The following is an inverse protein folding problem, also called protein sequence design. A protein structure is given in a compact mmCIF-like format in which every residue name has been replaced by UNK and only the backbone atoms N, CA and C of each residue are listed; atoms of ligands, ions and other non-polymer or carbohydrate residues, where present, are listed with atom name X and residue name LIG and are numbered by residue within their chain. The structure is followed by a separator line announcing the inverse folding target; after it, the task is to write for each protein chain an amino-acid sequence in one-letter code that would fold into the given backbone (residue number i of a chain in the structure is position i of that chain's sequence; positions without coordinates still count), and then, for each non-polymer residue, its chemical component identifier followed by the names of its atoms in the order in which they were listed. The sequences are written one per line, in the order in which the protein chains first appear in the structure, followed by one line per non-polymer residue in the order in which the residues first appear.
data_IF_654452607157
#
_entry.id   IF_654452607157
#
_cell.length_a   1.000
_cell.length_b   1.000
_cell.length_c   1.000
_cell.angle_alpha   90.00
_cell.angle_beta   90.00
_cell.angle_gamma   90.00
#
_symmetry.space_group_name_H-M   'P 1'
#
loop_
_entity.id
_entity.type
_entity.pdbx_description
1 polymer ?
#
# COMPACT_ATOMS: atom_id res chain seq x y z
N UNK A 1 18.72 9.08 -2.16
CA UNK A 1 17.72 7.87 -2.16
C UNK A 1 18.46 7.55 -0.38
N UNK A 2 17.26 6.22 0.35
CA UNK A 2 17.53 6.24 1.19
C UNK A 2 16.86 5.17 1.76
N UNK A 3 17.53 4.29 2.87
CA UNK A 3 16.65 2.95 2.97
C UNK A 3 15.04 3.35 4.46
N UNK A 4 14.41 2.97 3.93
CA UNK A 4 13.18 2.54 4.42
C UNK A 4 12.77 1.50 5.25
N UNK A 5 12.99 1.45 6.59
CA UNK A 5 13.21 0.01 7.51
C UNK A 5 11.49 -0.36 8.10
N UNK A 6 11.18 -1.34 7.86
CA UNK A 6 9.57 -2.17 8.80
C UNK A 6 9.30 -0.95 9.79
N UNK A 7 8.24 -0.80 10.57
CA UNK A 7 8.30 -0.43 11.13
C UNK A 7 8.79 1.10 12.14
N UNK A 8 9.31 1.34 11.12
CA UNK A 8 9.66 2.84 11.15
C UNK A 8 8.61 3.59 10.79
N UNK A 9 8.16 4.82 11.61
CA UNK A 9 7.28 5.96 10.99
C UNK A 9 7.94 6.89 10.11
N UNK A 10 7.05 7.19 9.29
CA UNK A 10 7.82 7.86 7.87
C UNK A 10 7.33 9.67 8.77
N UNK A 11 7.94 10.41 8.82
CA UNK A 11 7.89 11.76 9.26
C UNK A 11 6.35 12.20 8.75
N UNK A 12 5.91 12.77 10.28
CA UNK A 12 4.63 13.73 9.99
C UNK A 12 4.84 14.75 8.87
N UNK A 13 3.72 14.69 7.87
CA UNK A 13 3.45 16.10 6.86
C UNK A 13 3.68 17.38 7.49
N UNK A 14 3.31 17.63 8.76
CA UNK A 14 3.51 18.66 9.97
C UNK A 14 5.02 18.88 10.07
N UNK A 15 5.48 18.59 10.79
CA UNK A 15 6.88 18.63 11.29
C UNK A 15 7.88 19.48 10.47
N UNK A 16 8.51 20.29 11.12
CA UNK A 16 9.69 20.98 10.50
C UNK A 16 10.62 20.16 9.74
N UNK A 17 10.95 20.61 8.30
CA UNK A 17 11.47 19.36 7.35
C UNK A 17 10.93 18.63 6.76
N UNK A 18 9.57 18.76 7.25
CA UNK A 18 8.63 17.67 6.02
C UNK A 18 9.48 17.03 4.64
N UNK A 19 9.36 15.41 4.58
CA UNK A 19 9.50 15.04 3.24
C UNK A 19 8.79 14.38 2.79
N UNK A 20 8.32 14.65 1.86
CA UNK A 20 7.67 13.23 1.05
C UNK A 20 8.50 12.50 0.53
N UNK A 21 8.04 11.17 0.08
CA UNK A 21 9.10 9.81 0.34
C UNK A 21 8.22 9.21 -1.30
N UNK A 22 8.72 8.62 -2.03
CA UNK A 22 8.86 7.84 -3.28
C UNK A 22 9.13 6.80 -2.94
N UNK A 23 8.63 5.47 -2.42
CA UNK A 23 9.07 4.07 -2.69
C UNK A 23 10.03 3.59 -4.06
N UNK A 24 10.53 2.73 -4.07
CA UNK A 24 11.36 2.57 -5.23
C UNK A 24 11.03 0.97 -4.96
N UNK A 25 11.32 0.19 -3.92
CA UNK A 25 11.54 -0.87 -3.97
C UNK A 25 11.09 -1.39 -2.83
N UNK A 26 10.20 -0.90 -1.69
CA UNK A 26 8.98 -0.62 -0.81
C UNK A 26 8.01 -0.87 -0.97
N UNK A 27 7.12 -1.10 0.55
CA UNK A 27 6.06 -1.14 0.33
C UNK A 27 5.15 -0.10 1.57
N UNK A 28 4.74 1.17 1.76
CA UNK A 28 4.43 1.99 2.57
C UNK A 28 2.54 1.61 2.75
N UNK A 29 2.09 1.20 3.82
CA UNK A 29 0.33 1.67 3.82
C UNK A 29 0.41 2.88 4.70
N UNK A 30 -0.84 3.21 4.17
CA UNK A 30 -1.69 4.43 4.55
C UNK A 30 -2.71 3.88 5.32
N UNK A 31 -2.61 4.03 6.79
CA UNK A 31 -3.30 3.78 7.83
C UNK A 31 -4.30 4.96 8.53
N UNK A 32 -5.97 4.41 9.04
CA UNK A 32 -6.28 5.39 9.82
C UNK A 32 -6.65 4.36 11.47
N UNK A 33 -6.05 5.14 12.09
CA UNK A 33 -5.89 4.29 13.48
C UNK A 33 -7.13 5.24 14.23
N UNK A 34 -7.87 4.42 15.29
CA UNK A 34 -8.77 4.81 15.83
C UNK A 34 -8.12 4.97 17.55
N UNK A 35 -8.95 5.67 18.19
CA UNK A 35 -8.53 5.83 19.62
C UNK A 35 -8.25 4.96 20.57
N UNK A 36 -8.94 3.72 19.84
CA UNK A 36 -8.48 2.67 20.87
C UNK A 36 -7.37 1.93 20.55
N UNK A 37 -6.44 1.90 19.63
CA UNK A 37 -5.25 2.13 18.86
C UNK A 37 -5.97 0.22 18.10
N UNK A 38 -6.91 0.45 17.25
CA UNK A 38 -7.45 -0.11 16.04
C UNK A 38 -7.44 0.16 14.81
N UNK A 39 -7.10 -0.63 14.20
CA UNK A 39 -6.85 0.78 12.70
C UNK A 39 -6.49 -0.69 11.05
N UNK A 40 -6.96 -0.02 10.33
CA UNK A 40 -6.59 -0.91 9.00
C UNK A 40 -5.68 0.09 7.86
N UNK A 41 -5.27 -1.03 7.19
CA UNK A 41 -4.67 -0.10 5.75
C UNK A 41 -6.09 0.41 5.05
N UNK A 42 -5.74 1.88 4.65
CA UNK A 42 -7.00 2.07 3.19
C UNK A 42 -6.33 2.31 2.22
N UNK A 43 -5.01 2.46 2.49
CA UNK A 43 -4.06 2.53 0.62
C UNK A 43 -3.21 1.92 0.73
N UNK A 44 -2.39 1.36 0.04
CA UNK A 44 -0.86 0.92 -0.33
C UNK A 44 -0.41 2.04 -1.26
N UNK A 45 1.27 2.28 -0.69
CA UNK A 45 1.92 2.75 -1.91
C UNK A 45 3.27 1.98 -2.12
N UNK A 46 3.12 1.91 -3.47
CA UNK A 46 4.67 0.96 -4.06
C UNK A 46 5.48 2.19 -4.81
N UNK A 47 6.05 1.87 -6.25
CA UNK A 47 6.79 2.68 -6.56
C UNK A 47 6.03 3.57 -7.88
N UNK A 48 4.58 3.14 -7.80
CA UNK A 48 3.81 3.62 -8.32
C UNK A 48 3.50 4.88 -7.95
N UNK A 49 3.67 5.49 -6.45
CA UNK A 49 2.93 6.51 -5.61
C UNK A 49 4.26 7.47 -5.20
N UNK A 50 3.22 8.39 -4.29
CA UNK A 50 4.27 9.48 -2.88
C UNK A 50 3.17 9.17 -2.30
N UNK A 51 4.10 8.86 -0.80
CA UNK A 51 3.92 9.43 0.89
C UNK A 51 3.51 10.80 0.90
N UNK A 52 3.01 11.29 1.51
CA UNK A 52 2.96 12.57 2.25
C UNK A 52 2.93 13.66 1.31
N UNK A 53 1.59 13.28 0.65
CA UNK A 53 1.06 14.02 -0.07
C UNK A 53 0.39 15.86 0.07
N UNK A 54 -0.40 15.29 1.20
CA UNK A 54 -1.16 16.36 2.00
C UNK A 54 -0.43 17.51 2.57
N UNK A 55 1.06 16.93 2.75
CA UNK A 55 1.61 18.00 2.85
C UNK A 55 2.20 19.27 2.04
N UNK A 56 2.35 19.00 0.87
CA UNK A 56 1.98 19.95 -0.23
C UNK A 56 0.96 20.30 -1.30
N UNK A 57 0.05 19.85 -0.81
CA UNK A 57 -1.16 20.22 -1.50
C UNK A 57 -2.17 20.25 -0.52
N UNK A 58 -2.33 20.73 0.77
CA UNK A 58 -3.41 21.10 1.68
C UNK A 58 -2.30 22.25 2.45
N UNK A 59 -3.30 23.27 2.90
CA UNK A 59 -3.08 23.90 3.89
C UNK A 59 -2.91 23.45 5.58
N UNK A 60 -3.41 22.47 6.23
CA UNK A 60 -3.29 21.86 6.62
C UNK A 60 -2.88 20.37 6.59
N UNK A 61 -1.78 19.97 6.84
CA UNK A 61 -1.44 18.40 6.94
C UNK A 61 -2.16 17.49 7.83
N UNK A 62 -3.07 16.19 7.38
CA UNK A 62 -3.53 15.49 7.99
C UNK A 62 -3.20 14.66 8.56
N UNK A 63 -2.62 14.24 9.74
CA UNK A 63 -2.00 12.95 9.93
C UNK A 63 -2.17 11.80 9.66
N UNK A 64 -2.32 11.41 8.73
CA UNK A 64 -2.43 9.94 7.99
C UNK A 64 -1.05 9.04 8.25
N UNK A 65 -1.39 8.36 9.20
CA UNK A 65 -0.10 7.10 9.82
C UNK A 65 0.16 6.28 8.38
N UNK A 66 1.70 6.50 8.31
CA UNK A 66 2.38 5.86 6.58
C UNK A 66 3.60 4.85 7.97
N UNK A 67 2.87 3.50 7.54
CA UNK A 67 4.17 2.77 8.04
C UNK A 67 4.71 1.89 6.84
N UNK A 68 5.88 1.38 7.16
CA UNK A 68 6.75 0.79 6.06
C UNK A 68 6.51 -0.90 6.33
N UNK A 69 5.65 -1.31 5.26
CA UNK A 69 5.28 -3.09 5.71
C UNK A 69 7.02 -3.71 4.86
N UNK A 70 7.02 -3.62 3.87
CA UNK A 70 8.12 -4.29 3.24
C UNK A 70 9.10 -3.45 2.94
N UNK A 71 10.12 -3.46 3.46
CA UNK A 71 11.63 -2.41 3.43
C UNK A 71 12.11 -2.78 2.64
N UNK A 72 13.25 -1.17 2.10
CA UNK A 72 13.92 -1.23 1.12
C UNK A 72 13.89 0.09 0.63
N UNK A 73 13.99 0.52 -0.94
CA UNK A 73 14.75 2.21 -0.86
C UNK A 73 13.44 2.65 -1.54
N UNK A 74 13.90 4.06 -1.27
CA UNK A 74 12.88 4.96 -1.57
C UNK A 74 14.01 6.67 -1.68
N UNK A 75 13.29 7.53 -2.68
CA UNK A 75 13.64 8.65 -2.80
C UNK A 75 13.06 9.51 -1.90
N UNK A 76 13.28 10.75 -1.14
CA UNK A 76 12.71 11.95 -0.35
C UNK A 76 13.15 13.29 -0.40
N UNK A 77 12.15 13.53 -1.28
CA UNK A 77 11.87 15.24 -1.26
C UNK A 77 11.66 16.40 0.17
N UNK A 78 12.52 17.59 -0.34
CA UNK A 78 11.97 18.21 1.44
C UNK A 78 10.45 18.90 0.09
N UNK A 79 8.72 18.70 1.47
CA UNK A 79 7.62 19.00 1.04
C UNK A 79 7.73 20.71 0.08
N UNK A 80 9.02 21.71 1.04
CA UNK A 80 8.82 23.14 0.45
C UNK A 80 9.22 22.93 -1.31
N UNK A 81 10.03 21.69 -1.68
CA UNK A 81 10.28 21.72 -3.20
C UNK A 81 9.26 21.16 -3.87
N UNK A 82 8.90 20.28 -3.25
CA UNK A 82 7.41 19.45 -3.97
C UNK A 82 6.34 20.14 -4.53
N UNK A 83 5.85 21.92 -3.24
CA UNK A 83 5.07 22.54 -3.49
C UNK A 83 5.01 23.69 -4.46
N UNK A 84 6.04 24.25 -4.50
CA UNK A 84 6.95 25.19 -5.32
C UNK A 84 6.50 24.43 -7.11
N UNK A 85 6.75 22.77 -6.99
CA UNK A 85 7.16 22.41 -8.50
C UNK A 85 5.19 22.31 -8.86
N UNK A 86 4.59 22.02 -7.43
CA UNK A 86 2.75 21.76 -7.78
C UNK A 86 2.27 23.28 -8.06
N UNK A 87 2.39 24.24 -7.26
CA UNK A 87 2.31 25.58 -7.36
C UNK A 87 2.83 26.25 -8.87
N UNK A 88 4.22 25.82 -9.56
CA UNK A 88 4.46 26.18 -10.92
C UNK A 88 4.39 25.77 -11.62
N UNK A 89 4.14 24.61 -12.11
CA UNK A 89 3.94 23.48 -12.77
C UNK A 89 2.53 22.70 -13.45
N UNK A 90 1.86 23.64 -14.20
CA UNK A 90 0.42 22.44 -14.19
C UNK A 90 0.47 20.85 -14.88
N UNK A 91 1.39 20.24 -15.79
CA UNK A 91 2.10 19.40 -15.78
C UNK A 91 2.42 18.33 -14.28
N UNK A 92 3.31 18.67 -13.86
CA UNK A 92 3.55 18.31 -12.47
C UNK A 92 2.04 18.22 -11.52
N UNK A 93 0.95 19.67 -11.51
CA UNK A 93 -0.50 19.49 -10.93
C UNK A 93 -0.99 18.05 -11.58
N UNK A 94 -1.38 18.31 -12.50
CA UNK A 94 -2.49 17.13 -13.38
C UNK A 94 -1.98 15.69 -12.75
N UNK A 95 -0.65 15.31 -13.12
CA UNK A 95 -0.40 14.03 -12.50
C UNK A 95 -0.05 13.47 -10.93
N UNK A 96 -0.20 15.17 -10.03
CA UNK A 96 -0.29 14.37 -8.65
C UNK A 96 -1.72 14.43 -8.68
N UNK A 97 -2.52 15.24 -9.28
CA UNK A 97 -4.27 15.47 -9.30
C UNK A 97 -4.50 14.05 -9.52
N UNK A 98 -4.39 13.50 -10.31
CA UNK A 98 -4.71 11.82 -11.49
C UNK A 98 -4.18 10.85 -10.40
N UNK A 99 -3.23 11.31 -9.70
CA UNK A 99 -2.47 9.96 -8.41
C UNK A 99 -3.17 10.48 -7.19
N UNK A 100 -4.21 11.23 -6.99
CA UNK A 100 -4.58 11.86 -5.79
C UNK A 100 -6.28 11.11 -6.26
N UNK A 101 -7.01 11.13 -7.42
CA UNK A 101 -7.79 10.35 -7.66
C UNK A 101 -8.23 9.13 -7.63
N UNK A 102 -6.80 8.31 -8.28
CA UNK A 102 -6.61 7.31 -8.12
C UNK A 102 -6.16 6.50 -6.91
N UNK A 103 -5.49 6.96 -5.59
CA UNK A 103 -6.09 6.72 -4.52
C UNK A 103 -6.95 6.53 -3.57
N UNK A 104 -8.13 7.99 -4.01
CA UNK A 104 -8.90 8.18 -3.57
C UNK A 104 -10.11 6.66 -4.18
N UNK A 105 -10.03 6.16 -5.22
CA UNK A 105 -10.67 4.93 -5.71
C UNK A 105 -10.10 3.61 -5.49
N UNK A 106 -8.94 3.77 -4.87
CA UNK A 106 -8.45 2.49 -4.22
C UNK A 106 -8.97 2.50 -2.73
N UNK A 107 -9.09 3.77 -1.83
CA UNK A 107 -9.01 3.75 -0.85
C UNK A 107 -10.97 3.17 -0.69
N UNK A 108 -11.33 3.84 -1.45
CA UNK A 108 -13.04 3.61 -1.37
C UNK A 108 -12.88 1.96 -1.75
N UNK A 109 -12.42 1.73 -2.91
CA UNK A 109 -12.38 0.16 -3.28
C UNK A 109 -12.21 -0.76 -1.71
N UNK A 110 -11.13 -0.45 -1.26
CA UNK A 110 -10.41 -1.12 -0.07
C UNK A 110 -11.89 -1.27 1.04
N UNK A 111 -12.37 0.04 1.39
CA UNK A 111 -13.34 -0.17 2.31
C UNK A 111 -14.39 -0.72 2.06
N UNK A 112 -14.80 -0.88 0.97
CA UNK A 112 -15.96 -1.82 0.32
C UNK A 112 -15.27 -3.26 0.45
N UNK A 113 -14.25 -3.75 -0.01
CA UNK A 113 -13.96 -5.05 -0.03
C UNK A 113 -13.91 -5.63 1.51
N UNK A 114 -13.32 -4.74 2.27
CA UNK A 114 -13.45 -5.00 3.77
C UNK A 114 -14.85 -5.23 4.49
N UNK A 115 -15.65 -4.62 4.05
CA UNK A 115 -17.45 -4.90 4.23
C UNK A 115 -17.89 -6.24 3.70
N UNK A 116 -17.36 -6.46 1.97
CA UNK A 116 -18.41 -7.61 2.19
C UNK A 116 -17.65 -8.75 1.29
N UNK A 117 -16.45 -8.77 1.16
CA UNK A 117 -15.17 -10.31 0.92
C UNK A 117 -14.43 -10.75 2.53
N UNK A 118 -14.64 -12.07 1.87
CA UNK A 118 -13.96 -12.74 2.51
C UNK A 118 -12.57 -12.83 3.20
N UNK A 119 -12.08 -13.18 4.51
CA UNK A 119 -10.47 -12.69 4.84
C UNK A 119 -9.39 -13.63 3.60
N UNK A 120 -9.95 -14.45 3.41
CA UNK A 120 -8.92 -15.14 2.29
C UNK A 120 -8.82 -14.59 1.16
N UNK A 121 -10.49 -14.00 0.31
CA UNK A 121 -9.75 -12.94 -0.74
C UNK A 121 -9.54 -11.96 -0.58
N UNK A 122 -9.57 -11.36 0.41
CA UNK A 122 -8.65 -9.99 1.06
C UNK A 122 -7.25 -10.63 0.97
N UNK A 123 -6.51 -11.59 1.50
CA UNK A 123 -5.23 -12.17 1.91
C UNK A 123 -4.76 -12.23 0.15
N UNK A 124 -5.15 -13.35 -0.39
CA UNK A 124 -4.73 -13.11 -1.78
C UNK A 124 -4.83 -11.92 -2.67
N UNK A 125 -5.56 -10.69 -2.77
CA UNK A 125 -5.50 -9.48 -3.20
C UNK A 125 -4.53 -8.83 -2.94
N UNK A 126 -4.16 -8.65 -1.18
CA UNK A 126 -2.87 -8.14 -0.46
C UNK A 126 -1.83 -8.72 -0.99
N UNK A 127 -1.60 -9.79 -1.17
CA UNK A 127 -0.44 -10.47 -1.86
C UNK A 127 -0.04 -10.44 -3.57
N UNK A 128 -1.17 -10.15 -4.20
CA UNK A 128 -1.17 -9.74 -5.49
C UNK A 128 -0.41 -8.41 -5.51
N UNK A 129 -1.19 -7.76 -4.82
CA UNK A 129 -1.12 -6.19 -4.65
C UNK A 129 0.61 -6.25 -3.79
N UNK A 130 0.99 -6.62 -3.39
CA UNK A 130 2.75 -6.38 -2.97
C UNK A 130 2.96 -7.03 -3.94
N UNK A 131 2.76 -8.06 -4.26
CA UNK A 131 3.61 -8.60 -5.81
C UNK A 131 3.41 -7.53 -6.91
N UNK A 132 2.78 -7.19 -7.39
CA UNK A 132 2.90 -6.36 -8.45
C UNK A 132 3.76 -4.84 -8.02
N UNK A 133 4.36 -4.31 -6.59
CA UNK A 133 4.97 -3.81 -6.35
C UNK A 133 5.95 -3.76 -6.05
N UNK A 134 6.88 -5.23 -6.15
CA UNK A 134 8.09 -5.62 -5.73
C UNK A 134 8.35 -6.43 -6.89
N UNK A 135 9.51 -6.59 -7.72
CA UNK A 135 9.87 -7.27 -7.98
C UNK A 135 10.31 -8.95 -7.42
N UNK A 136 9.52 -9.73 -7.53
CA UNK A 136 9.73 -11.24 -7.36
C UNK A 136 8.25 -11.64 -6.35
N UNK A 137 8.68 -13.23 -6.24
CA UNK A 137 7.45 -14.10 -6.10
C UNK A 137 7.50 -14.57 -4.16
N UNK A 138 8.62 -13.83 -3.51
CA UNK A 138 9.59 -14.05 -2.63
C UNK A 138 8.75 -12.81 -1.24
N UNK A 139 7.88 -12.51 -0.75
CA UNK A 139 7.14 -11.34 0.02
C UNK A 139 8.01 -11.49 1.60
N UNK A 140 8.21 -10.23 1.85
CA UNK A 140 8.77 -10.80 3.38
C UNK A 140 7.74 -10.04 4.25
N UNK A 141 6.66 -11.03 4.44
CA UNK A 141 5.42 -10.83 5.12
C UNK A 141 5.34 -11.68 6.13
N UNK A 142 4.87 -11.41 7.45
CA UNK A 142 4.10 -12.38 8.49
C UNK A 142 2.65 -12.21 8.52
N UNK A 143 1.89 -13.15 9.07
CA UNK A 143 0.30 -13.19 9.31
C UNK A 143 0.09 -11.71 9.60
N UNK A 144 1.02 -11.77 11.28
CA UNK A 144 0.70 -10.19 12.01
C UNK A 144 0.41 -8.81 11.02
N UNK A 145 1.67 -9.07 10.23
CA UNK A 145 1.99 -7.67 9.29
C UNK A 145 0.44 -7.64 8.56
N UNK A 146 -0.08 -8.77 7.22
CA UNK A 146 -1.29 -8.91 6.91
C UNK A 146 -2.36 -8.55 8.12
N UNK A 147 -2.31 -8.85 8.95
CA UNK A 147 -3.61 -8.71 10.11
C UNK A 147 -3.86 -7.31 10.17
N UNK A 148 -2.03 -6.95 10.84
CA UNK A 148 -2.40 -5.15 10.97
C UNK A 148 -2.87 -4.37 9.63
N UNK A 149 -2.26 -4.79 8.47
CA UNK A 149 -2.84 -4.63 7.22
C UNK A 149 -4.70 -4.52 6.83
N UNK A 150 -4.95 -5.53 7.27
CA UNK A 150 -6.49 -5.92 6.91
C UNK A 150 -7.39 -5.42 8.08
N UNK A 151 -6.83 -5.22 9.25
CA UNK A 151 -7.70 -4.54 10.67
C UNK A 151 -8.51 -5.60 11.06
N UNK A 152 -8.07 -7.04 10.89
CA UNK A 152 -8.28 -8.33 11.23
C UNK A 152 -7.16 -8.93 12.78
N UNK A 153 -8.02 -9.79 13.39
CA UNK A 153 -7.43 -10.89 13.84
C UNK A 153 -6.31 -11.99 13.26
N UNK A 154 -4.67 -12.44 13.79
CA UNK A 154 -3.71 -13.01 13.31
C UNK A 154 -4.32 -14.37 12.86
N UNK A 155 -5.37 -15.25 13.49
CA UNK A 155 -6.13 -16.27 13.41
C UNK A 155 -6.69 -16.55 12.40
N UNK A 156 -7.54 -15.21 11.78
CA UNK A 156 -8.18 -15.73 10.80
C UNK A 156 -7.36 -15.47 9.21
N UNK A 157 -6.21 -14.87 9.42
CA UNK A 157 -4.91 -14.45 8.28
C UNK A 157 -4.12 -15.99 8.54
N UNK A 158 -3.90 -16.27 9.15
CA UNK A 158 -3.37 -18.27 9.51
C UNK A 158 -4.13 -19.04 8.56
N UNK A 159 -5.97 -19.18 9.38
CA UNK A 159 -6.33 -19.68 8.51
C UNK A 159 -6.71 -19.68 6.79
N UNK A 160 -6.44 -18.34 6.30
CA UNK A 160 -6.61 -17.76 4.82
C UNK A 160 -5.12 -18.17 4.46
N UNK A 161 -3.92 -18.26 4.97
CA UNK A 161 -2.84 -18.21 4.47
C UNK A 161 -2.54 -19.99 4.66
N UNK A 162 -3.29 -20.78 5.28
CA UNK A 162 -3.34 -22.43 5.34
C UNK A 162 -4.42 -22.57 4.23
N UNK A 163 -5.37 -21.90 3.59
CA UNK A 163 -6.27 -22.42 2.65
C UNK A 163 -5.53 -22.24 1.05
N UNK A 164 -4.67 -21.32 1.06
CA UNK A 164 -4.20 -21.05 -0.08
C UNK A 164 -3.19 -22.12 -0.30
N UNK A 165 -2.33 -22.23 0.79
CA UNK A 165 -1.20 -22.94 0.43
C UNK A 165 -1.62 -24.64 0.27
N UNK A 166 -2.41 -25.11 1.09
CA UNK A 166 -3.08 -26.15 0.78
C UNK A 166 -3.83 -26.29 -1.03
N UNK A 167 -3.99 -25.12 -1.30
CA UNK A 167 -4.25 -25.20 -2.74
C UNK A 167 -3.16 -25.22 -3.62
N UNK A 168 -1.75 -25.31 -3.12
CA UNK A 168 -1.05 -25.43 -3.49
C UNK A 168 -0.23 -23.95 -4.07
N UNK A 169 -1.02 -22.53 -3.68
CA UNK A 169 -1.20 -21.15 -4.94
C UNK A 169 0.19 -20.43 -3.74
N UNK A 170 0.36 -20.79 -2.89
CA UNK A 170 1.85 -19.69 -2.19
C UNK A 170 2.00 -20.98 -0.89
N UNK A 171 3.62 -20.65 -0.71
CA UNK A 171 4.27 -21.35 0.19
C UNK A 171 4.39 -20.51 1.78
N UNK A 172 4.66 -20.86 3.01
CA UNK A 172 4.75 -19.94 3.95
C UNK A 172 5.89 -20.70 4.62
N UNK A 173 6.84 -19.70 4.75
CA UNK A 173 8.11 -20.05 5.64
C UNK A 173 8.97 -18.65 6.30
N UNK A 174 9.33 -19.34 7.57
CA UNK A 174 10.46 -17.98 8.41
C UNK A 174 10.03 -16.47 8.05
N UNK A 175 8.80 -16.41 8.28
CA UNK A 175 8.14 -14.79 8.00
C UNK A 175 8.23 -14.28 6.65
N UNK A 176 8.30 -15.48 5.54
CA UNK A 176 8.05 -15.07 3.84
C UNK A 176 7.25 -15.71 3.52
N UNK A 177 6.50 -15.30 2.70
CA UNK A 177 5.55 -16.12 1.61
C UNK A 177 5.77 -15.86 0.26
N UNK A 178 5.90 -17.26 -0.12
CA UNK A 178 6.06 -17.78 -1.68
C UNK A 178 5.51 -17.73 -2.66
N UNK A 179 4.96 -16.53 -3.40
CA UNK A 179 3.84 -16.75 -4.45
C UNK A 179 4.24 -17.87 -5.89
N UNK A 180 3.58 -19.33 -5.42
CA UNK A 180 3.76 -20.66 -6.29
C UNK A 180 3.01 -20.45 -7.75
N UNK A 181 1.76 -20.27 -7.32
CA UNK A 181 0.81 -19.80 -8.62
C UNK A 181 -0.15 -18.23 -8.42
N UNK A 182 0.30 -17.23 -9.54
CA UNK A 182 0.06 -16.35 -9.51
C UNK A 182 -1.75 -16.43 -10.33
N UNK A 183 -1.81 -17.46 -11.53
CA UNK A 183 -2.82 -17.26 -11.92
C UNK A 183 -3.95 -17.74 -10.76
N UNK A 184 -3.85 -18.77 -10.15
CA UNK A 184 -4.67 -18.85 -9.41
C UNK A 184 -5.09 -18.46 -8.23
N UNK A 185 -4.02 -17.65 -7.43
CA UNK A 185 -3.86 -16.86 -6.38
C UNK A 185 -5.31 -15.62 -7.25
N UNK A 186 -4.98 -14.92 -8.28
CA UNK A 186 -5.77 -13.94 -9.39
C UNK A 186 -7.53 -14.86 -9.03
N UNK A 187 -7.59 -15.87 -9.21
CA UNK A 187 -8.52 -16.78 -9.14
C UNK A 187 -9.28 -16.16 -7.73
N UNK A 188 -8.65 -16.92 -6.98
CA UNK A 188 -8.94 -16.64 -5.26
C UNK A 188 -9.44 -15.40 -4.66
N UNK A 189 -8.28 -14.07 -5.58
CA UNK A 189 -8.83 -13.14 -5.21
C UNK A 189 -10.10 -12.22 -5.16
N UNK A 190 -10.63 -11.37 -4.60
CA UNK A 190 -12.13 -10.63 -5.26
C UNK A 190 -11.43 -9.92 -6.09
N UNK A 191 -12.52 -9.45 -6.97
CA UNK A 191 -12.32 -8.54 -8.14
C UNK A 191 -11.77 -6.73 -7.92
N UNK A 192 -11.73 -6.83 -6.62
CA UNK A 192 -10.94 -5.61 -5.81
C UNK A 192 -9.66 -5.69 -6.49
N UNK A 193 -9.27 -6.57 -6.65
CA UNK A 193 -7.84 -6.51 -7.25
C UNK A 193 -7.66 -5.92 -8.44
N UNK A 194 -8.17 -6.83 -9.52
CA UNK A 194 -8.24 -5.96 -10.63
C UNK A 194 -8.53 -4.31 -10.62
N UNK A 195 -10.01 -3.71 -9.92
CA UNK A 195 -9.87 -3.01 -10.28
C UNK A 195 -9.26 -1.49 -9.58
N UNK A 196 -8.80 -1.75 -8.34
CA UNK A 196 -7.19 -1.10 -7.80
C UNK A 196 -6.41 -0.99 -8.97
N UNK A 197 -5.65 -2.33 -9.47
CA UNK A 197 -4.56 -2.44 -10.29
C UNK A 197 -4.76 -1.57 -11.49
N UNK A 198 -6.02 -1.49 -12.00
CA UNK A 198 -6.29 -1.10 -13.22
C UNK A 198 -6.41 0.36 -13.35
N UNK A 199 -6.91 0.84 -12.06
CA UNK A 199 -7.04 2.23 -11.91
C UNK A 199 -5.44 2.69 -11.83
N UNK A 200 -4.62 2.25 -11.16
CA UNK A 200 -3.16 2.90 -11.04
C UNK A 200 -2.37 2.51 -12.68
N UNK A 201 -2.39 1.39 -13.36
CA UNK A 201 -2.44 1.34 -14.80
C UNK A 201 -2.54 2.57 -15.88
N UNK A 202 -4.02 2.89 -15.68
CA UNK A 202 -4.80 3.81 -16.19
C UNK A 202 -4.05 4.90 -16.03
N UNK A 203 -3.77 5.93 -14.30
CA UNK A 203 -3.29 6.54 -14.11
C UNK A 203 -1.95 6.92 -14.82
N UNK A 204 -0.85 5.98 -14.75
CA UNK A 204 0.25 6.11 -15.58
C UNK A 204 0.50 5.95 -17.26
N UNK A 205 -0.95 5.85 -17.54
CA UNK A 205 -0.98 5.94 -18.81
C UNK A 205 -0.64 4.25 -19.75
N UNK A 206 -0.35 3.31 -18.98
CA UNK A 206 -0.24 1.84 -19.46
C UNK A 206 -1.58 1.55 -19.82
N UNK A 207 -2.19 1.17 -21.09
CA UNK A 207 -3.20 0.38 -21.66
C UNK A 207 -2.88 -1.30 -21.82
#
# INVERSE_FOLDING_TARGET
MRPLKRGKPISSPSEPGARVVFPIDCIVSLRCELADGHGSEFAMVGNEGVVGISAFTSVEAQSTDAAVQCPGRALSVRTSVMRLMFDADPAFRCIVLRYMQALLNAASQTATCYRHHGIEQQVARVLLAIHDRLDGVLLPLTHQVIAGMLGVRREGVTEATNALRRDGLIEYARGRIHLLDLRGLSDRACECYAQIRDEYRRMSGER
#
